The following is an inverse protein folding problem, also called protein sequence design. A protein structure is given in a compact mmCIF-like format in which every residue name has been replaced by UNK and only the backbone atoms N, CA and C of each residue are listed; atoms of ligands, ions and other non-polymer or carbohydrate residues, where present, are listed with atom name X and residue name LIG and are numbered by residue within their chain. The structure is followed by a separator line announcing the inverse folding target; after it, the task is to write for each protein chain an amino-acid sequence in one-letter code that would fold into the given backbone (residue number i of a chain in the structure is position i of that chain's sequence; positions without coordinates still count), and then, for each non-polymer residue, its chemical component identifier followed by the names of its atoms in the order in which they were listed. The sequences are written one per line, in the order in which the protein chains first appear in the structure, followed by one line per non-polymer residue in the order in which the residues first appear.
data_IF_347774378042
#
_entry.id   IF_347774378042
#
_cell.length_a   1.000
_cell.length_b   1.000
_cell.length_c   1.000
_cell.angle_alpha   90.00
_cell.angle_beta   90.00
_cell.angle_gamma   90.00
#
_symmetry.space_group_name_H-M   'P 1'
#
loop_
_entity.id
_entity.type
_entity.pdbx_description
1 polymer ?
#
# COMPACT_ATOMS: atom_id res chain seq x y z
N UNK A 1 39.01 55.06 -11.04
CA UNK A 1 39.19 53.84 -11.55
C UNK A 1 37.84 52.91 -11.95
N UNK A 2 37.36 52.66 -13.16
CA UNK A 2 36.18 52.64 -13.87
C UNK A 2 37.20 50.94 -14.07
N UNK A 3 36.21 49.88 -13.47
CA UNK A 3 37.00 48.81 -13.70
C UNK A 3 35.30 48.49 -14.91
N UNK A 4 35.89 48.11 -16.49
CA UNK A 4 35.11 47.90 -17.29
C UNK A 4 33.91 46.74 -17.41
N UNK A 5 33.13 46.36 -17.02
CA UNK A 5 32.76 45.22 -16.98
C UNK A 5 32.31 43.90 -18.13
N UNK A 6 32.47 44.73 -19.36
CA UNK A 6 32.45 44.25 -20.66
C UNK A 6 33.30 43.08 -20.54
N UNK A 7 34.33 43.05 -20.48
CA UNK A 7 35.43 42.44 -20.81
C UNK A 7 35.81 41.19 -19.87
N UNK A 8 35.39 41.16 -18.29
CA UNK A 8 35.10 39.90 -18.10
C UNK A 8 33.96 39.24 -18.18
N UNK A 9 32.93 39.58 -18.89
CA UNK A 9 31.37 38.57 -18.98
C UNK A 9 31.93 37.91 -20.54
N UNK A 10 32.42 38.24 -21.38
CA UNK A 10 33.19 37.34 -22.22
C UNK A 10 34.15 36.84 -22.08
N UNK A 11 34.89 36.54 -21.11
CA UNK A 11 35.69 35.51 -20.91
C UNK A 11 35.16 34.24 -20.14
N UNK A 12 33.89 34.57 -19.46
CA UNK A 12 33.44 33.12 -18.69
C UNK A 12 32.67 32.68 -19.73
N UNK A 13 31.86 33.05 -21.03
CA UNK A 13 31.08 32.37 -22.32
C UNK A 13 32.10 31.61 -23.19
N UNK A 14 33.45 31.87 -22.75
CA UNK A 14 34.44 31.50 -23.59
C UNK A 14 35.22 30.29 -23.33
N UNK A 15 35.06 30.37 -21.64
CA UNK A 15 35.57 29.51 -21.04
C UNK A 15 34.40 28.15 -20.92
N UNK A 16 33.17 28.59 -20.77
CA UNK A 16 32.11 27.45 -20.73
C UNK A 16 31.39 26.43 -22.08
N UNK A 17 32.07 27.54 -23.58
CA UNK A 17 32.05 26.73 -24.74
C UNK A 17 33.61 25.48 -24.74
N UNK A 18 34.51 26.23 -23.95
CA UNK A 18 36.00 25.63 -24.43
C UNK A 18 35.16 23.40 -23.65
N UNK A 19 34.69 23.56 -22.51
CA UNK A 19 34.34 22.75 -21.67
C UNK A 19 32.99 21.56 -22.35
N UNK A 20 32.70 22.23 -23.04
CA UNK A 20 31.68 21.37 -23.80
C UNK A 20 32.15 20.75 -24.99
N UNK A 21 33.14 21.12 -25.34
CA UNK A 21 33.57 20.80 -27.04
C UNK A 21 34.47 19.55 -26.78
N UNK A 22 35.13 19.94 -25.35
CA UNK A 22 36.53 18.63 -25.41
C UNK A 22 36.00 17.32 -24.91
N UNK A 23 35.09 16.93 -24.92
CA UNK A 23 34.65 15.36 -24.56
C UNK A 23 33.84 15.02 -25.37
N UNK A 24 33.73 15.23 -26.20
CA UNK A 24 32.70 14.72 -27.71
C UNK A 24 33.47 13.95 -28.73
N UNK A 25 34.49 12.92 -28.66
CA UNK A 25 34.27 11.84 -29.90
C UNK A 25 35.22 10.86 -29.56
N UNK A 26 34.85 9.67 -28.99
CA UNK A 26 34.77 8.58 -30.07
C UNK A 26 35.83 7.59 -30.80
N UNK A 27 36.07 6.53 -29.44
CA UNK A 27 36.43 5.24 -29.92
C UNK A 27 36.20 4.17 -28.93
N UNK A 28 35.49 3.64 -28.40
CA UNK A 28 35.14 2.41 -28.89
C UNK A 28 33.85 1.56 -28.05
N UNK A 29 33.52 1.06 -29.03
CA UNK A 29 31.62 -0.03 -28.68
C UNK A 29 32.02 -1.37 -27.63
N UNK A 30 33.23 -1.14 -27.03
CA UNK A 30 33.55 -1.95 -26.43
C UNK A 30 34.28 -1.62 -24.78
N UNK A 31 33.59 -0.89 -24.43
CA UNK A 31 33.86 -0.62 -22.69
C UNK A 31 32.54 -0.38 -21.94
N UNK A 32 31.24 -1.32 -22.26
CA UNK A 32 30.48 -0.95 -21.14
C UNK A 32 30.35 -2.22 -20.48
N UNK A 33 31.31 -2.78 -20.04
CA UNK A 33 31.59 -3.17 -18.99
C UNK A 33 32.26 -1.96 -17.69
N UNK A 34 30.99 -1.89 -16.79
CA UNK A 34 30.73 -0.89 -16.00
C UNK A 34 31.38 -1.59 -15.09
N UNK A 35 32.01 -0.84 -14.12
CA UNK A 35 32.73 -1.57 -12.98
C UNK A 35 31.14 -1.78 -11.81
N UNK A 36 30.64 -3.18 -11.91
CA UNK A 36 29.77 -3.37 -10.96
C UNK A 36 30.01 -3.49 -9.60
N UNK A 37 29.63 -3.03 -8.44
CA UNK A 37 30.52 -3.29 -7.50
C UNK A 37 30.29 -4.55 -7.00
N UNK A 38 31.45 -5.12 -6.72
CA UNK A 38 30.86 -7.11 -6.52
C UNK A 38 30.27 -6.94 -4.93
N UNK A 39 29.71 -6.18 -4.34
CA UNK A 39 28.96 -5.89 -3.50
C UNK A 39 27.10 -6.43 -3.73
N UNK A 40 27.54 -5.32 -4.72
CA UNK A 40 25.99 -5.57 -5.60
C UNK A 40 25.62 -6.72 -6.62
N UNK A 41 26.75 -7.16 -7.28
CA UNK A 41 26.53 -8.64 -8.00
C UNK A 41 26.47 -9.48 -7.06
N UNK A 42 26.63 -9.81 -5.79
CA UNK A 42 26.38 -10.54 -4.67
C UNK A 42 24.95 -10.40 -4.33
N UNK A 43 24.88 -9.59 -3.85
CA UNK A 43 23.34 -9.00 -3.64
C UNK A 43 22.44 -9.42 -4.79
N UNK A 44 22.17 -8.94 -5.90
CA UNK A 44 21.84 -9.65 -7.04
C UNK A 44 21.67 -11.14 -7.22
N UNK A 45 22.68 -12.09 -6.43
CA UNK A 45 22.88 -13.19 -6.64
C UNK A 45 22.23 -13.95 -5.92
N UNK A 46 22.55 -13.65 -4.59
CA UNK A 46 21.58 -14.09 -3.35
C UNK A 46 20.40 -13.62 -3.57
N UNK A 47 19.84 -12.87 -4.14
CA UNK A 47 18.19 -12.80 -4.33
C UNK A 47 17.79 -13.21 -5.37
N UNK A 48 18.48 -13.76 -5.79
CA UNK A 48 17.38 -15.45 -6.83
C UNK A 48 16.46 -16.07 -5.95
N UNK A 49 16.55 -15.83 -4.69
CA UNK A 49 15.55 -16.39 -3.55
C UNK A 49 14.68 -15.11 -2.88
N UNK A 50 13.56 -15.39 -3.43
CA UNK A 50 12.48 -14.27 -2.99
C UNK A 50 12.73 -14.05 -1.46
N UNK A 51 13.15 -14.42 -0.67
CA UNK A 51 13.31 -14.42 0.47
C UNK A 51 14.13 -13.59 1.20
N UNK A 52 15.25 -13.52 0.33
CA UNK A 52 16.50 -12.12 0.63
C UNK A 52 15.90 -10.64 0.10
N UNK A 53 15.13 -10.95 -0.68
CA UNK A 53 14.54 -9.82 -1.89
C UNK A 53 13.83 -8.73 -0.34
N UNK A 54 12.78 -9.30 0.01
CA UNK A 54 12.01 -8.75 1.22
C UNK A 54 12.72 -7.93 2.29
N UNK A 55 13.81 -9.60 2.57
CA UNK A 55 14.81 -8.57 3.71
C UNK A 55 15.74 -7.32 3.34
N UNK A 56 16.09 -7.47 1.86
CA UNK A 56 17.15 -6.14 1.66
C UNK A 56 15.59 -4.79 1.34
N UNK A 57 14.91 -5.02 0.71
CA UNK A 57 13.86 -3.99 0.52
C UNK A 57 13.66 -2.97 2.23
N UNK A 58 13.44 -4.04 3.21
CA UNK A 58 13.07 -3.67 4.60
C UNK A 58 14.66 -2.99 5.26
N UNK A 59 15.63 -3.46 5.16
CA UNK A 59 16.65 -3.20 5.23
C UNK A 59 17.03 -1.81 4.78
N UNK A 60 16.76 -1.36 3.52
CA UNK A 60 16.93 0.12 2.65
C UNK A 60 15.54 0.59 3.76
N UNK A 61 14.35 0.37 3.54
CA UNK A 61 13.96 1.12 4.52
C UNK A 61 14.24 1.64 5.69
N UNK A 62 14.82 0.68 6.75
CA UNK A 62 15.63 1.31 7.87
C UNK A 62 16.55 2.10 7.77
N UNK A 63 17.65 2.01 6.59
CA UNK A 63 18.53 2.56 6.28
C UNK A 63 18.04 4.51 5.91
N UNK A 64 16.95 4.42 5.44
CA UNK A 64 16.75 5.71 5.02
C UNK A 64 16.55 6.61 5.82
N UNK A 65 16.04 6.88 6.83
CA UNK A 65 15.60 7.79 7.90
C UNK A 65 16.96 7.84 8.48
N UNK A 66 18.14 7.48 8.45
CA UNK A 66 19.54 7.69 8.54
C UNK A 66 20.56 8.27 7.84
N UNK A 67 20.20 7.97 6.64
CA UNK A 67 21.08 8.37 5.42
C UNK A 67 20.01 8.88 4.23
N UNK A 68 19.64 9.01 3.89
CA UNK A 68 18.78 9.12 2.75
C UNK A 68 19.14 9.32 1.43
N UNK A 69 20.46 10.05 1.59
CA UNK A 69 20.91 10.55 0.23
C UNK A 69 22.24 9.23 0.21
N UNK A 70 22.41 8.77 0.79
CA UNK A 70 23.31 7.37 0.57
C UNK A 70 22.32 6.44 0.39
N UNK A 71 21.58 5.94 0.76
CA UNK A 71 20.13 4.92 0.65
C UNK A 71 19.25 4.82 -1.05
N UNK A 72 19.66 6.15 -1.46
CA UNK A 72 19.05 6.28 -3.11
C UNK A 72 20.54 6.15 -3.96
N UNK A 73 21.37 6.48 -3.43
CA UNK A 73 22.93 6.00 -4.04
C UNK A 73 23.35 4.45 -4.60
N UNK A 74 22.69 3.90 -3.04
CA UNK A 74 22.73 2.08 -3.05
C UNK A 74 21.78 1.86 -4.02
N UNK A 75 20.12 2.41 -4.46
CA UNK A 75 19.45 1.81 -4.64
C UNK A 75 19.32 2.22 -6.35
N UNK A 76 20.41 3.07 -7.12
CA UNK A 76 20.62 3.42 -8.02
C UNK A 76 21.97 2.64 -8.75
N UNK A 77 22.63 2.44 -7.56
CA UNK A 77 23.61 1.31 -7.89
C UNK A 77 23.46 -0.35 -7.78
N UNK A 78 21.75 -0.07 -7.22
CA UNK A 78 21.72 -1.76 -7.42
C UNK A 78 20.85 -1.86 -8.32
N UNK A 79 19.68 -1.00 -8.84
CA UNK A 79 18.95 -0.71 -10.28
C UNK A 79 19.64 -1.17 -11.85
N UNK A 80 21.10 -0.70 -11.80
CA UNK A 80 21.67 -0.55 -12.56
C UNK A 80 22.69 -2.04 -12.60
N UNK A 81 22.70 -2.18 -11.62
CA UNK A 81 23.72 -4.01 -11.60
C UNK A 81 22.24 -4.92 -12.03
N UNK A 82 20.93 -4.37 -11.53
CA UNK A 82 19.97 -5.59 -11.99
C UNK A 82 19.75 -5.79 -13.01
N UNK A 83 19.50 -4.21 -13.92
CA UNK A 83 19.29 -4.33 -15.73
C UNK A 83 20.32 -5.32 -16.13
N UNK A 84 21.82 -4.99 -15.84
CA UNK A 84 22.87 -5.74 -16.29
C UNK A 84 22.80 -7.64 -16.58
N UNK A 85 22.18 -7.79 -15.03
CA UNK A 85 22.38 -9.20 -14.80
C UNK A 85 20.63 -9.80 -15.94
N UNK A 86 19.31 -8.72 -16.02
CA UNK A 86 18.29 -8.92 -16.35
C UNK A 86 18.59 -9.56 -18.01
N UNK A 87 20.02 -9.11 -18.87
CA UNK A 87 20.57 -9.18 -19.91
C UNK A 87 20.99 -10.64 -20.10
N UNK A 88 21.18 -10.84 -18.93
CA UNK A 88 21.88 -12.52 -18.61
C UNK A 88 20.97 -13.85 -19.29
N UNK A 89 21.77 -14.68 -20.01
CA UNK A 89 20.84 -15.50 -20.67
C UNK A 89 20.36 -16.66 -19.33
N UNK A 90 20.99 -16.96 -18.31
CA UNK A 90 20.43 -17.67 -17.33
C UNK A 90 19.28 -17.08 -16.15
N UNK A 91 19.31 -15.57 -16.43
CA UNK A 91 18.52 -14.49 -16.16
C UNK A 91 16.64 -15.16 -15.75
N UNK A 92 16.30 -16.16 -14.63
CA UNK A 92 14.96 -16.55 -14.52
C UNK A 92 14.73 -15.69 -13.30
N UNK A 93 13.85 -14.85 -13.69
CA UNK A 93 13.04 -13.47 -12.39
C UNK A 93 12.16 -12.57 -13.37
N UNK A 94 11.08 -12.71 -13.02
CA UNK A 94 9.93 -11.80 -13.41
C UNK A 94 9.01 -11.04 -12.23
N UNK A 95 9.72 -9.88 -11.17
CA UNK A 95 9.01 -9.39 -10.35
C UNK A 95 9.36 -8.01 -10.67
N UNK A 96 8.58 -7.25 -9.59
CA UNK A 96 8.32 -5.83 -9.69
C UNK A 96 9.63 -5.07 -8.95
N UNK A 97 11.14 -5.63 -9.12
CA UNK A 97 11.76 -4.83 -8.35
C UNK A 97 12.19 -4.37 -8.62
N UNK A 98 12.67 -3.60 -9.68
CA UNK A 98 12.80 -2.11 -10.55
C UNK A 98 11.27 -0.54 -9.48
N UNK A 99 10.72 -1.54 -9.89
CA UNK A 99 9.28 -0.54 -9.08
C UNK A 99 9.08 -0.46 -8.03
N UNK A 100 9.91 -1.04 -7.03
CA UNK A 100 9.32 -0.83 -5.49
C UNK A 100 10.99 -0.28 -5.17
N UNK A 101 12.22 -0.14 -5.37
CA UNK A 101 12.98 0.62 -5.39
C UNK A 101 13.06 2.05 -5.84
N UNK A 102 11.89 2.11 -6.78
CA UNK A 102 12.01 3.53 -7.83
C UNK A 102 10.54 3.87 -6.30
N UNK A 103 10.11 3.10 -5.97
CA UNK A 103 8.82 3.66 -5.26
C UNK A 103 9.64 4.15 -4.03
N UNK A 104 10.51 3.76 -3.05
CA UNK A 104 11.44 3.97 -1.93
C UNK A 104 12.20 5.40 -2.53
N UNK A 105 12.86 5.29 -3.19
CA UNK A 105 13.30 6.26 -3.98
C UNK A 105 12.02 7.53 -3.87
N UNK A 106 11.50 7.37 -4.26
CA UNK A 106 10.38 8.05 -4.73
C UNK A 106 9.70 8.89 -3.25
N UNK A 107 9.95 7.81 -2.81
CA UNK A 107 9.72 8.04 -0.83
C UNK A 107 10.33 8.97 -0.48
N UNK A 108 11.66 8.96 -0.29
CA UNK A 108 13.01 9.45 0.13
C UNK A 108 12.82 11.13 -0.33
N UNK A 109 12.75 11.30 -1.63
CA UNK A 109 12.81 11.90 -2.29
C UNK A 109 11.67 12.88 -2.14
N UNK A 110 10.69 12.67 -1.85
CA UNK A 110 9.43 13.52 -1.32
C UNK A 110 9.79 13.92 0.05
N UNK A 111 10.03 13.21 0.94
CA UNK A 111 10.21 13.65 2.19
C UNK A 111 11.61 14.67 2.33
N UNK A 112 12.29 14.72 1.27
CA UNK A 112 13.35 15.63 1.04
C UNK A 112 13.40 16.92 0.43
N UNK A 113 11.43 17.27 0.28
CA UNK A 113 10.87 18.42 -0.72
C UNK A 113 11.57 18.20 -2.55
N UNK A 114 11.88 17.52 -2.84
CA UNK A 114 13.07 16.89 -4.04
C UNK A 114 11.41 16.20 -5.06
N UNK A 115 10.23 16.93 -5.16
CA UNK A 115 9.09 16.50 -5.62
C UNK A 115 9.11 16.46 -6.88
N UNK A 116 10.10 16.79 -7.66
CA UNK A 116 9.95 17.12 -9.06
C UNK A 116 11.25 15.40 -9.25
N UNK A 117 11.71 14.97 -9.03
CA UNK A 117 12.96 14.02 -8.74
C UNK A 117 12.02 12.84 -8.70
N UNK A 118 10.80 13.16 -7.06
CA UNK A 118 10.36 12.12 -7.15
C UNK A 118 9.30 11.51 -7.71
N UNK A 119 8.36 12.56 -8.58
CA UNK A 119 7.93 12.04 -9.83
C UNK A 119 8.42 11.69 -10.69
N UNK A 120 9.98 11.43 -11.21
CA UNK A 120 10.49 11.30 -11.94
C UNK A 120 10.89 9.52 -11.65
N UNK A 121 10.89 9.60 -10.66
CA UNK A 121 11.11 7.99 -10.03
C UNK A 121 10.21 7.31 -9.86
N UNK A 122 8.62 7.94 -9.53
CA UNK A 122 7.42 6.69 -9.69
C UNK A 122 7.25 6.47 -11.06
N UNK A 123 7.68 7.71 -12.12
CA UNK A 123 7.29 7.25 -13.46
C UNK A 123 7.95 6.12 -14.08
N UNK A 124 9.19 5.58 -13.52
CA UNK A 124 10.33 4.58 -14.02
C UNK A 124 9.51 3.47 -13.16
N UNK A 125 8.48 3.33 -11.98
CA UNK A 125 7.97 2.41 -11.48
C UNK A 125 6.70 2.03 -12.53
N UNK A 126 7.03 0.98 -13.19
CA UNK A 126 5.93 0.06 -13.71
C UNK A 126 4.47 -0.23 -13.15
N UNK A 127 4.54 0.32 -11.95
CA UNK A 127 3.39 -0.84 -11.33
C UNK A 127 2.61 0.47 -11.17
N UNK A 128 1.47 0.49 -12.15
CA UNK A 128 0.39 1.63 -11.90
C UNK A 128 -0.30 0.72 -11.13
N UNK A 129 0.08 0.66 -9.85
CA UNK A 129 -1.09 0.62 -8.94
C UNK A 129 -1.37 2.04 -8.23
N UNK A 130 -2.58 1.66 -7.29
CA UNK A 130 -2.98 3.21 -6.16
C UNK A 130 -2.14 3.64 -5.90
N UNK A 131 -1.23 2.97 -4.90
CA UNK A 131 -0.13 3.22 -4.45
C UNK A 131 0.76 4.16 -5.15
N UNK A 132 0.87 4.17 -6.27
CA UNK A 132 1.42 5.12 -6.98
C UNK A 132 1.09 6.48 -7.23
N UNK A 133 -0.28 6.04 -7.70
CA UNK A 133 -1.23 6.96 -7.94
C UNK A 133 -1.64 7.60 -6.65
N UNK A 134 -1.80 7.49 -5.39
CA UNK A 134 -1.30 8.14 -4.17
C UNK A 134 0.31 8.71 -4.77
N UNK A 135 1.17 8.36 -4.86
CA UNK A 135 2.26 9.00 -4.59
C UNK A 135 2.59 10.10 -5.67
N UNK A 136 1.93 9.84 -6.89
CA UNK A 136 1.40 11.18 -7.88
C UNK A 136 1.16 12.08 -7.45
N UNK A 137 -0.21 11.85 -6.58
CA UNK A 137 -1.13 13.03 -6.23
C UNK A 137 -0.05 13.69 -4.82
N UNK A 138 0.08 13.38 -3.46
CA UNK A 138 1.04 14.04 -2.84
C UNK A 138 1.64 14.88 -3.35
N UNK A 139 2.93 14.38 -4.13
CA UNK A 139 4.03 15.42 -5.11
C UNK A 139 2.99 16.34 -5.94
N UNK A 140 1.89 15.73 -6.28
CA UNK A 140 1.26 17.14 -7.03
C UNK A 140 0.57 18.43 -6.05
N UNK A 141 0.06 17.12 -4.95
CA UNK A 141 -0.19 18.94 -4.16
C UNK A 141 0.68 19.44 -3.38
N UNK A 142 2.15 18.95 -3.12
CA UNK A 142 2.81 19.68 -2.57
C UNK A 142 3.53 20.96 -4.01
N UNK A 143 3.51 20.37 -5.27
CA UNK A 143 3.48 22.02 -6.17
C UNK A 143 2.14 22.78 -6.33
N UNK A 144 1.34 22.26 -5.44
CA UNK A 144 0.26 23.35 -5.74
C UNK A 144 -0.57 22.76 -7.11
N UNK A 145 -0.38 21.80 -7.49
CA UNK A 145 -1.27 21.28 -8.95
C UNK A 145 -2.22 20.37 -8.46
N UNK A 146 -3.53 21.07 -7.69
CA UNK A 146 -4.54 20.61 -7.31
C UNK A 146 -5.36 19.70 -8.67
N UNK A 147 -5.76 20.81 -9.73
CA UNK A 147 -6.36 19.44 -10.63
C UNK A 147 -5.51 18.15 -10.95
N UNK A 148 -4.47 17.97 -11.26
CA UNK A 148 -3.58 16.92 -10.97
C UNK A 148 -3.51 16.38 -10.28
N UNK A 149 -3.57 16.69 -8.92
CA UNK A 149 -3.86 15.75 -7.76
C UNK A 149 -4.70 15.57 -7.77
N UNK A 150 -5.63 15.72 -7.77
CA UNK A 150 -7.32 15.02 -8.06
C UNK A 150 -7.30 14.03 -8.91
N UNK A 151 -6.91 14.42 -10.08
CA UNK A 151 -7.02 13.38 -11.04
C UNK A 151 -6.66 12.01 -10.53
N UNK A 152 -4.92 12.02 -9.91
CA UNK A 152 -4.29 10.83 -9.67
C UNK A 152 -4.90 10.25 -8.38
N UNK A 153 -5.91 10.92 -8.00
CA UNK A 153 -6.71 10.46 -6.66
C UNK A 153 -7.69 9.81 -7.03
N UNK A 154 -8.23 10.40 -8.10
CA UNK A 154 -9.47 10.01 -8.74
C UNK A 154 -9.07 8.23 -9.65
N UNK A 155 -7.85 8.15 -10.06
CA UNK A 155 -7.46 7.06 -10.61
C UNK A 155 -7.56 5.66 -9.92
N UNK A 156 -6.87 6.19 -8.71
CA UNK A 156 -7.17 5.14 -7.71
C UNK A 156 -8.25 3.93 -7.78
N UNK A 157 -9.44 4.80 -8.05
CA UNK A 157 -10.72 4.05 -7.92
C UNK A 157 -11.45 4.13 -6.49
N UNK A 158 -12.85 3.82 -6.93
CA UNK A 158 -13.46 3.86 -6.05
C UNK A 158 -13.83 2.56 -5.32
N UNK A 159 -14.07 2.33 -4.04
CA UNK A 159 -13.75 1.57 -3.57
C UNK A 159 -12.45 0.55 -2.64
N UNK A 160 -11.75 0.95 -3.06
CA UNK A 160 -10.08 0.66 -2.97
C UNK A 160 -9.87 1.15 -1.28
N UNK A 161 -9.36 0.93 -0.51
CA UNK A 161 -8.96 0.86 0.93
C UNK A 161 -8.45 2.58 1.45
N UNK A 162 -7.55 3.01 0.88
CA UNK A 162 -7.53 4.21 1.16
C UNK A 162 -8.20 5.67 0.42
N UNK A 163 -9.15 5.32 -0.92
CA UNK A 163 -9.18 6.31 -2.12
C UNK A 163 -10.02 7.72 -1.07
N UNK A 164 -11.08 7.15 -0.29
CA UNK A 164 -11.76 8.11 0.89
C UNK A 164 -10.71 8.95 1.25
N UNK A 165 -10.15 8.08 1.89
CA UNK A 165 -9.18 8.74 3.11
C UNK A 165 -8.23 10.34 2.35
N UNK A 166 -7.07 9.20 1.21
CA UNK A 166 -6.70 10.52 0.25
C UNK A 166 -7.75 11.88 -0.71
N UNK A 167 -8.80 11.25 -0.27
CA UNK A 167 -9.78 12.55 -1.33
C UNK A 167 -10.35 13.00 0.18
N UNK A 168 -10.77 13.22 1.39
CA UNK A 168 -10.70 13.70 2.48
C UNK A 168 -9.81 14.28 2.70
N UNK A 169 -7.89 13.86 2.37
CA UNK A 169 -7.23 14.75 2.59
C UNK A 169 -6.76 15.83 1.72
N UNK A 170 -6.87 15.77 0.07
CA UNK A 170 -6.97 16.32 -0.40
C UNK A 170 -8.10 17.50 -0.24
N UNK A 171 -8.89 17.48 0.33
CA UNK A 171 -10.01 18.85 0.42
C UNK A 171 -9.29 19.41 0.95
N UNK A 172 -9.19 19.15 2.44
CA UNK A 172 -8.58 19.43 3.16
C UNK A 172 -7.31 20.79 3.03
N UNK A 173 -6.53 20.45 2.08
CA UNK A 173 -5.75 20.63 1.53
C UNK A 173 -5.80 21.53 0.72
N UNK A 174 -6.98 21.76 -0.40
CA UNK A 174 -7.73 23.43 -0.46
C UNK A 174 -8.94 23.84 -0.07
N UNK A 175 -8.59 23.24 1.63
CA UNK A 175 -9.40 24.61 2.38
C UNK A 175 -10.98 24.15 2.20
N UNK A 176 -11.32 23.04 1.50
CA UNK A 176 -12.46 22.93 1.64
C UNK A 176 -13.17 21.84 2.86
N UNK A 177 -13.08 22.27 4.38
CA UNK A 177 -13.80 21.41 5.48
C UNK A 177 -14.51 21.03 5.30
N UNK A 178 -15.43 21.25 4.58
CA UNK A 178 -17.04 20.80 4.27
C UNK A 178 -16.89 19.25 3.96
N UNK A 179 -16.26 19.45 2.26
CA UNK A 179 -16.24 18.61 1.82
C UNK A 179 -15.37 17.21 2.11
N UNK A 180 -14.06 17.86 2.95
CA UNK A 180 -13.32 16.73 4.14
C UNK A 180 -14.22 16.20 4.90
N UNK A 181 -15.07 16.89 5.99
CA UNK A 181 -16.29 16.40 6.53
C UNK A 181 -17.08 15.25 6.04
N UNK A 182 -17.45 15.35 5.01
CA UNK A 182 -18.77 14.85 4.55
C UNK A 182 -17.80 13.35 4.18
N UNK A 183 -16.40 13.14 3.44
CA UNK A 183 -15.78 11.99 3.44
C UNK A 183 -15.27 11.07 4.34
N UNK A 184 -14.88 12.07 5.37
CA UNK A 184 -14.16 11.43 6.52
C UNK A 184 -16.06 10.88 7.72
N UNK A 185 -16.56 11.22 7.52
CA UNK A 185 -18.39 10.75 8.44
C UNK A 185 -18.40 9.41 7.19
N UNK A 186 -18.12 9.45 5.86
CA UNK A 186 -18.50 7.84 5.34
C UNK A 186 -17.68 7.15 5.75
N UNK A 187 -16.75 7.24 5.54
CA UNK A 187 -15.37 6.33 6.33
C UNK A 187 -15.70 5.73 7.28
N UNK A 188 -16.31 6.68 8.59
CA UNK A 188 -16.88 6.32 9.83
C UNK A 188 -17.91 5.54 9.77
N UNK A 189 -18.85 5.44 8.94
CA UNK A 189 -20.31 5.30 8.84
C UNK A 189 -19.95 3.47 8.43
N UNK A 190 -19.07 3.34 7.48
CA UNK A 190 -18.58 2.24 6.88
C UNK A 190 -17.87 1.40 7.70
N UNK A 191 -19.11 0.07 8.09
CA UNK A 191 -17.93 -0.91 8.97
C UNK A 191 -16.91 -1.81 8.48
N UNK A 192 -17.00 -2.35 6.69
CA UNK A 192 -15.75 -3.07 6.71
C UNK A 192 -14.86 -2.19 6.09
N UNK A 193 -14.76 -0.80 6.51
CA UNK A 193 -13.48 -0.03 6.91
C UNK A 193 -12.65 0.30 7.94
N UNK A 194 -13.61 -0.39 9.00
CA UNK A 194 -12.97 -0.36 10.20
C UNK A 194 -11.54 -1.10 11.00
N UNK A 195 -11.01 -2.31 9.69
CA UNK A 195 -9.85 -3.34 10.55
C UNK A 195 -8.55 -2.55 9.02
N UNK A 196 -8.81 -0.98 8.83
CA UNK A 196 -7.76 -0.50 7.48
C UNK A 196 -7.08 0.63 8.67
N UNK A 197 -6.29 0.64 8.69
CA UNK A 197 -5.01 1.98 9.59
C UNK A 197 -6.00 3.58 9.46
N UNK A 198 -6.35 3.49 7.89
CA UNK A 198 -7.26 4.99 7.47
C UNK A 198 -8.55 4.59 8.55
N UNK A 199 -8.99 4.27 9.02
CA UNK A 199 -10.31 4.23 9.97
C UNK A 199 -10.02 4.68 11.21
N UNK A 200 -9.03 4.77 11.80
CA UNK A 200 -8.83 5.65 12.87
C UNK A 200 -7.88 7.40 12.37
N UNK A 201 -6.92 7.25 11.54
CA UNK A 201 -6.81 8.63 10.68
C UNK A 201 -8.01 9.48 10.62
N UNK A 202 -9.09 9.13 9.58
CA UNK A 202 -10.01 9.34 9.46
C UNK A 202 -10.91 9.91 10.76
N UNK A 203 -10.83 8.63 11.50
CA UNK A 203 -11.99 9.22 12.94
C UNK A 203 -10.97 10.45 13.52
N UNK A 204 -9.48 10.26 13.80
CA UNK A 204 -8.93 11.66 14.22
C UNK A 204 -9.06 12.94 13.55
N UNK A 205 -9.30 13.09 12.24
CA UNK A 205 -9.54 14.23 11.62
C UNK A 205 -10.57 14.84 11.81
N UNK A 206 -12.12 14.00 11.55
CA UNK A 206 -13.08 14.30 12.06
C UNK A 206 -13.17 15.08 13.45
N UNK A 207 -12.64 14.87 14.44
CA UNK A 207 -12.50 15.26 15.62
C UNK A 207 -11.42 16.77 15.59
N UNK A 208 -10.03 16.83 14.65
CA UNK A 208 -9.61 17.85 14.77
C UNK A 208 -10.71 19.44 13.52
N UNK A 209 -11.70 18.43 12.87
CA UNK A 209 -11.98 19.40 12.11
C UNK A 209 -13.40 20.07 12.54
N UNK A 210 -13.87 19.65 13.73
CA UNK A 210 -14.71 19.37 14.68
C UNK A 210 -14.61 20.86 15.41
N UNK A 211 -13.14 21.23 15.65
CA UNK A 211 -12.71 22.15 17.02
C UNK A 211 -13.23 23.32 16.44
N UNK A 212 -13.33 24.29 17.35
CA UNK A 212 -13.29 25.83 17.08
C UNK A 212 -12.83 26.42 16.16
N UNK A 213 -11.81 26.13 15.87
CA UNK A 213 -10.53 26.59 15.10
C UNK A 213 -9.17 24.93 14.81
N UNK A 214 -10.13 24.90 13.82
CA UNK A 214 -9.41 22.96 13.23
C UNK A 214 -8.12 23.89 12.42
N UNK A 215 -6.75 22.94 12.47
CA UNK A 215 -6.00 22.67 11.87
C UNK A 215 -6.22 21.78 10.54
N UNK A 216 -6.70 22.60 9.36
CA UNK A 216 -6.89 21.99 8.36
C UNK A 216 -4.89 21.36 7.72
N UNK A 217 -5.37 20.14 6.98
CA UNK A 217 -3.70 19.46 6.51
C UNK A 217 -3.58 20.58 5.61
N UNK A 218 -2.16 20.08 4.82
CA UNK A 218 -1.27 21.00 3.96
C UNK A 218 -0.93 20.09 2.89
N UNK A 219 -1.23 18.75 2.81
CA UNK A 219 -0.61 17.45 2.13
C UNK A 219 -1.55 16.18 2.62
N UNK A 220 -1.29 15.44 1.61
CA UNK A 220 -2.19 14.04 1.21
C UNK A 220 -1.30 13.02 1.98
N UNK A 221 -1.34 12.35 2.77
CA UNK A 221 -1.21 10.96 3.48
C UNK A 221 -0.25 10.04 2.21
N UNK A 222 1.15 10.36 2.38
CA UNK A 222 1.80 9.60 1.58
C UNK A 222 2.22 8.02 1.87
N UNK A 223 1.42 6.99 1.46
CA UNK A 223 1.68 5.78 1.86
C UNK A 223 2.84 5.26 1.56
N UNK A 224 3.29 4.50 2.88
CA UNK A 224 4.58 4.03 2.68
C UNK A 224 4.95 2.76 2.26
N UNK A 225 5.78 2.40 0.72
CA UNK A 225 6.33 1.36 0.61
C UNK A 225 6.58 0.08 1.73
N UNK A 226 6.58 0.21 2.26
CA UNK A 226 7.55 -0.60 3.65
C UNK A 226 7.09 -1.82 3.39
N UNK A 227 7.56 -2.89 3.56
CA UNK A 227 6.79 -4.00 3.64
C UNK A 227 6.16 -4.66 5.48
N UNK A 228 7.03 -3.89 5.65
CA UNK A 228 6.34 -4.34 7.10
C UNK A 228 5.20 -3.23 7.94
N UNK A 229 4.88 -1.99 6.96
CA UNK A 229 4.06 -1.61 7.73
C UNK A 229 2.58 -1.86 7.59
N UNK A 230 2.00 -2.45 8.98
CA UNK A 230 0.64 -2.82 8.73
C UNK A 230 -0.45 -1.68 8.16
N UNK A 231 -0.58 -1.75 7.54
CA UNK A 231 -2.16 -1.61 6.60
C UNK A 231 -3.46 -1.54 7.16
N UNK A 232 -3.63 -2.87 7.76
CA UNK A 232 -4.93 -3.16 8.71
C UNK A 232 -4.46 -4.27 9.77
N UNK A 233 -5.36 -4.18 10.85
CA UNK A 233 -5.37 -5.51 11.79
C UNK A 233 -5.48 -6.27 11.02
N UNK A 234 -4.88 -7.05 10.87
CA UNK A 234 -5.10 -8.67 10.64
C UNK A 234 -5.32 -9.84 11.47
N UNK A 235 -6.70 -9.69 11.46
CA UNK A 235 -7.45 -10.90 12.14
C UNK A 235 -7.41 -12.42 11.42
N UNK A 236 -6.47 -12.31 10.58
CA UNK A 236 -6.05 -13.39 9.74
C UNK A 236 -6.33 -14.99 10.52
N UNK A 237 -5.64 -15.36 11.80
CA UNK A 237 -5.20 -15.89 12.64
C UNK A 237 -6.19 -16.48 13.62
N UNK A 238 -7.58 -15.53 13.40
CA UNK A 238 -8.70 -16.26 14.12
C UNK A 238 -9.75 -16.63 12.92
N UNK A 239 -9.73 -15.81 11.92
CA UNK A 239 -10.32 -15.96 10.43
C UNK A 239 -10.39 -17.99 10.32
N UNK A 240 -9.24 -18.30 10.44
CA UNK A 240 -8.85 -19.03 9.98
C UNK A 240 -8.59 -20.90 10.87
N UNK A 241 -8.56 -19.85 12.24
CA UNK A 241 -9.78 -20.70 13.59
C UNK A 241 -11.25 -21.02 13.24
N UNK A 242 -11.47 -19.85 13.08
CA UNK A 242 -12.96 -19.86 12.90
C UNK A 242 -13.41 -20.84 11.37
N UNK A 243 -12.75 -21.03 10.30
CA UNK A 243 -12.77 -21.70 9.24
C UNK A 243 -12.60 -23.29 9.22
N UNK A 244 -11.90 -23.19 10.14
CA UNK A 244 -11.32 -24.86 10.78
C UNK A 244 -12.33 -25.38 11.10
N UNK A 245 -12.64 -24.74 12.37
CA UNK A 245 -13.83 -25.42 13.48
C UNK A 245 -14.63 -25.55 12.77
N UNK A 246 -15.68 -24.09 11.87
CA UNK A 246 -16.64 -24.77 11.00
C UNK A 246 -16.54 -26.37 9.79
N UNK A 247 -15.37 -26.46 9.94
CA UNK A 247 -15.27 -27.27 8.83
C UNK A 247 -14.88 -28.89 9.90
N UNK A 248 -15.34 -28.87 11.10
CA UNK A 248 -14.58 -29.60 11.96
C UNK A 248 -16.17 -30.19 12.82
N UNK A 249 -17.35 -29.14 12.37
CA UNK A 249 -18.48 -29.55 12.61
C UNK A 249 -19.34 -30.68 11.73
N UNK A 250 -19.68 -31.52 12.46
CA UNK A 250 -20.18 -32.77 11.42
C UNK A 250 -21.24 -33.06 10.63
N UNK A 251 -22.16 -32.11 10.99
CA UNK A 251 -23.31 -31.94 10.48
C UNK A 251 -22.83 -31.22 9.36
N UNK A 252 -21.37 -30.06 8.82
CA UNK A 252 -21.29 -29.72 7.88
C UNK A 252 -20.44 -30.33 7.53
N UNK A 253 -19.44 -31.24 7.73
CA UNK A 253 -18.58 -32.09 7.26
C UNK A 253 -18.99 -33.18 6.34
N UNK A 254 -20.23 -33.83 6.49
CA UNK A 254 -20.60 -34.67 5.70
C UNK A 254 -21.69 -34.16 4.95
N UNK A 255 -21.78 -32.67 5.39
CA UNK A 255 -22.91 -32.64 3.93
C UNK A 255 -23.08 -32.03 2.95
N UNK A 256 -22.71 -32.57 1.83
CA UNK A 256 -22.28 -32.42 0.51
C UNK A 256 -22.69 -30.96 0.11
N UNK A 257 -23.63 -30.56 0.50
CA UNK A 257 -24.16 -29.10 0.42
C UNK A 257 -23.77 -27.90 1.11
N UNK A 258 -22.53 -28.14 1.92
CA UNK A 258 -22.11 -27.37 2.63
C UNK A 258 -20.33 -26.82 2.31
N UNK A 259 -20.40 -26.51 0.73
CA UNK A 259 -19.35 -26.71 0.25
C UNK A 259 -18.27 -25.06 0.42
N UNK A 260 -19.44 -24.09 1.10
CA UNK A 260 -18.93 -22.39 1.08
C UNK A 260 -19.32 -22.59 2.68
N UNK A 261 -18.32 -21.69 3.03
CA UNK A 261 -18.07 -20.95 4.26
C UNK A 261 -17.53 -19.91 3.86
N UNK A 262 -18.41 -18.66 4.98
CA UNK A 262 -17.79 -17.58 4.70
C UNK A 262 -18.24 -16.59 6.17
N UNK A 263 -17.02 -15.72 6.60
CA UNK A 263 -17.60 -14.90 7.71
C UNK A 263 -18.78 -13.97 7.06
N UNK A 264 -19.97 -13.62 8.10
CA UNK A 264 -21.02 -12.60 7.74
C UNK A 264 -20.45 -11.40 8.08
N UNK A 265 -19.89 -11.70 8.88
CA UNK A 265 -19.85 -10.34 10.16
C UNK A 265 -18.52 -10.61 10.76
N UNK A 266 -17.81 -9.67 11.03
CA UNK A 266 -16.15 -10.19 11.91
C UNK A 266 -16.66 -8.99 13.38
N UNK A 267 -16.05 -9.25 14.53
CA UNK A 267 -15.84 -8.84 15.86
C UNK A 267 -15.55 -7.01 15.48
N UNK A 268 -14.92 -6.76 14.43
CA UNK A 268 -14.46 -5.56 13.92
C UNK A 268 -15.58 -4.57 13.29
N UNK A 269 -16.53 -5.85 12.48
CA UNK A 269 -17.39 -4.90 12.22
C UNK A 269 -18.79 -4.68 12.74
N UNK A 270 -19.00 -5.73 13.52
CA UNK A 270 -19.95 -5.76 14.31
C UNK A 270 -20.06 -5.33 15.73
N UNK A 271 -18.99 -4.82 16.29
CA UNK A 271 -18.88 -4.10 17.50
C UNK A 271 -18.86 -5.39 18.61
N UNK A 272 -18.53 -6.73 18.66
CA UNK A 272 -18.84 -7.90 19.59
C UNK A 272 -17.91 -8.96 19.37
N UNK A 273 -18.22 -9.58 20.02
CA UNK A 273 -16.72 -10.57 20.46
C UNK A 273 -17.21 -11.48 19.42
N UNK A 274 -17.39 -11.94 18.51
CA UNK A 274 -17.78 -12.63 18.32
C UNK A 274 -17.95 -12.98 16.39
N UNK A 275 -17.53 -13.88 16.06
CA UNK A 275 -17.79 -14.24 14.60
C UNK A 275 -19.12 -14.61 13.92
N UNK A 276 -19.90 -14.20 13.33
CA UNK A 276 -21.20 -14.66 12.56
C UNK A 276 -20.71 -15.07 11.01
N UNK A 277 -20.80 -17.36 11.24
CA UNK A 277 -20.10 -17.13 10.03
C UNK A 277 -21.39 -17.90 9.07
N UNK A 278 -21.38 -18.20 8.27
CA UNK A 278 -22.01 -18.47 7.67
C UNK A 278 -21.48 -20.26 6.61
N UNK A 279 -22.72 -20.97 6.51
CA UNK A 279 -22.17 -22.46 5.96
C UNK A 279 -23.18 -22.70 4.57
N UNK A 280 -23.22 -23.53 3.84
CA UNK A 280 -24.13 -23.65 2.91
C UNK A 280 -23.31 -23.83 1.54
N UNK A 281 -24.05 -23.57 0.42
CA UNK A 281 -23.66 -24.12 -1.04
C UNK A 281 -23.44 -22.85 -2.02
N UNK A 282 -21.99 -23.38 -2.49
CA UNK A 282 -21.79 -22.49 -3.79
C UNK A 282 -20.60 -21.31 -2.88
N UNK A 283 -20.43 -20.56 -4.69
CA UNK A 283 -19.24 -19.43 -3.77
C UNK A 283 -19.67 -18.09 -3.16
N UNK A 284 -19.41 -17.46 -2.26
CA UNK A 284 -19.89 -16.09 -2.07
C UNK A 284 -20.04 -15.02 -3.18
N UNK A 285 -20.34 -14.24 -2.85
CA UNK A 285 -20.98 -13.26 -3.80
C UNK A 285 -21.27 -13.82 -5.64
N UNK A 286 -21.84 -14.69 -5.57
CA UNK A 286 -21.97 -15.72 -6.78
C UNK A 286 -23.42 -16.01 -6.25
N UNK A 287 -23.72 -17.19 -5.96
CA UNK A 287 -24.86 -17.72 -5.75
C UNK A 287 -24.37 -18.42 -4.27
N UNK A 288 -24.19 -18.41 -3.64
CA UNK A 288 -24.54 -18.36 -1.81
C UNK A 288 -25.76 -18.51 -1.39
N UNK A 289 -25.72 -20.01 -0.84
CA UNK A 289 -27.28 -20.44 0.03
C UNK A 289 -27.17 -20.63 0.70
N UNK A 290 -27.01 -19.97 1.87
CA UNK A 290 -26.73 -20.18 3.46
C UNK A 290 -27.53 -21.64 4.15
N UNK A 291 -27.33 -22.59 4.35
CA UNK A 291 -28.09 -23.81 5.10
C UNK A 291 -28.04 -23.37 6.47
N UNK A 292 -26.74 -23.04 7.05
CA UNK A 292 -26.22 -23.38 8.90
C UNK A 292 -25.63 -21.68 9.09
N UNK A 293 -26.61 -20.96 9.83
CA UNK A 293 -25.61 -20.00 10.83
C UNK A 293 -25.45 -20.50 12.11
N UNK A 294 -23.98 -19.68 11.97
CA UNK A 294 -23.00 -20.11 13.18
C UNK A 294 -22.65 -19.00 13.83
N UNK A 295 -22.38 -18.59 15.33
CA UNK A 295 -22.25 -17.57 16.07
C UNK A 295 -20.93 -18.62 16.64
N UNK A 296 -19.47 -17.40 16.67
CA UNK A 296 -18.51 -18.67 17.27
C UNK A 296 -17.66 -17.28 17.74
N UNK A 297 -17.57 -17.02 19.40
CA UNK A 297 -16.94 -16.13 19.74
C UNK A 297 -15.69 -16.20 20.01
N UNK A 298 -14.91 -14.72 19.55
CA UNK A 298 -13.40 -15.06 19.28
C UNK A 298 -12.36 -15.50 20.63
N UNK A 299 -12.93 -15.10 21.87
CA UNK A 299 -11.98 -15.45 22.73
C UNK A 299 -11.94 -17.17 23.35
N UNK A 300 -13.27 -17.80 23.19
CA UNK A 300 -13.03 -18.90 23.71
C UNK A 300 -13.38 -19.63 21.97
N UNK A 301 -13.82 -19.58 21.44
CA UNK A 301 -14.09 -20.58 19.96
C UNK A 301 -15.29 -21.38 20.60
N UNK A 302 -16.40 -20.89 21.20
CA UNK A 302 -17.26 -21.77 21.82
C UNK A 302 -18.20 -21.26 20.27
N UNK A 303 -18.96 -22.63 19.99
CA UNK A 303 -20.18 -22.70 18.66
C UNK A 303 -21.56 -22.43 19.08
N UNK A 304 -22.23 -21.49 18.55
CA UNK A 304 -23.81 -21.44 18.86
C UNK A 304 -24.27 -21.24 17.39
N UNK A 305 -25.53 -21.97 17.51
CA UNK A 305 -26.35 -22.04 16.26
C UNK A 305 -27.40 -21.32 16.18
N UNK A 306 -27.14 -20.60 14.79
CA UNK A 306 -28.54 -19.45 14.89
C UNK A 306 -29.78 -20.09 14.79
N UNK A 307 -31.18 -20.21 15.41
CA UNK A 307 -32.13 -20.91 15.16
C UNK A 307 -32.87 -19.87 14.30
N UNK A 308 -32.77 -19.48 13.04
CA UNK A 308 -33.70 -18.53 12.30
C UNK A 308 -35.21 -18.53 12.86
N UNK A 309 -36.05 -19.70 12.96
CA UNK A 309 -37.16 -20.12 13.28
C UNK A 309 -37.61 -19.46 14.69
N UNK A 310 -36.15 -19.44 15.81
CA UNK A 310 -36.80 -19.25 17.03
C UNK A 310 -36.35 -17.60 17.28
N UNK A 311 -35.38 -17.12 16.26
CA UNK A 311 -34.46 -15.50 16.09
C UNK A 311 -34.39 -15.95 17.90
N UNK A 312 -33.10 -17.18 18.12
CA UNK A 312 -32.22 -17.03 18.92
C UNK A 312 -30.80 -17.88 19.07
N UNK A 313 -29.99 -17.77 19.73
CA UNK A 313 -28.31 -18.42 19.45
C UNK A 313 -28.59 -19.61 20.61
N UNK A 314 -28.72 -20.77 20.20
CA UNK A 314 -28.98 -22.35 20.94
C UNK A 314 -27.32 -22.92 20.82
N UNK A 315 -26.62 -23.25 21.97
CA UNK A 315 -25.92 -24.56 21.83
C UNK A 315 -25.66 -25.37 20.78
N UNK A 316 -24.94 -26.18 20.42
CA UNK A 316 -24.64 -26.88 19.23
C UNK A 316 -25.43 -28.49 19.93
N UNK A 317 -25.11 -28.62 21.26
CA UNK A 317 -25.97 -29.51 21.62
C UNK A 317 -27.09 -29.47 21.73
N UNK A 318 -27.90 -28.37 21.93
CA UNK A 318 -29.45 -27.92 22.61
C UNK A 318 -29.54 -28.13 20.70
N UNK A 319 -28.88 -27.50 19.60
CA UNK A 319 -29.34 -27.58 18.50
C UNK A 319 -29.74 -29.12 17.83
N UNK A 320 -28.39 -30.22 18.01
CA UNK A 320 -28.52 -31.72 17.80
C UNK A 320 -29.71 -32.06 18.71
N UNK A 321 -30.08 -31.93 19.66
CA UNK A 321 -31.21 -32.71 20.54
C UNK A 321 -32.55 -32.19 19.77
N UNK A 322 -33.16 -31.05 19.13
CA UNK A 322 -34.12 -30.73 18.33
C UNK A 322 -34.05 -31.50 16.73
N UNK A 323 -33.11 -32.46 16.75
CA UNK A 323 -33.34 -32.79 15.52
C UNK A 323 -32.99 -32.30 13.60
N UNK A 324 -32.25 -32.82 13.27
CA UNK A 324 -32.26 -32.13 12.06
C UNK A 324 -33.75 -32.84 11.12
N UNK A 325 -34.87 -32.02 10.36
CA UNK A 325 -35.77 -32.23 9.95
C UNK A 325 -34.76 -32.38 8.43
#
# INVERSE_FOLDING_TARGET
MSFNKSHMRNFFYLFLIILIVSCSNSQSKTLKKRNVCKSNLREIKAMINCIEYDSLLVRYYKEKDKNPLGTILKIDSLINAYRIEKESPNFIWDCNFESEFYYLKAEILYKLGLYENSLQSLKMSKYRCCKNALAMACNFTKLSMHDSAKAYIDSIGFGYYIYDYALGNYYETIKNKSKALEIYNSIKNDKCCKHYVYYNLAISRIEELEKNNPKLLDEIYFETGNPNFEVCDSDDENRDKVFELLSQIEEVKNDPECNGKWIYEGPYENGKNYYWAKVGKGMVGVNFKTKYDFIIYKETFDIMYYDTIKNDFISLEEWRKHGIK
#
